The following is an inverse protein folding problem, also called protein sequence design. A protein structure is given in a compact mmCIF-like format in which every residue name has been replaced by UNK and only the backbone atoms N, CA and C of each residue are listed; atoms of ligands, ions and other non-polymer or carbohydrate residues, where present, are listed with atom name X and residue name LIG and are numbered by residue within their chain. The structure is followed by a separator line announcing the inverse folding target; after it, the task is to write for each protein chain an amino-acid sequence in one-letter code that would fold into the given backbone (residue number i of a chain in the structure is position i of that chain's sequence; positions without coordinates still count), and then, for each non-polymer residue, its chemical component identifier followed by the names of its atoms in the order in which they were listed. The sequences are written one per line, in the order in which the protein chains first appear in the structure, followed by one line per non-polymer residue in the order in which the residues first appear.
data_IF_223087598486
#
_entry.id   IF_223087598486
#
_cell.length_a   1.000
_cell.length_b   1.000
_cell.length_c   1.000
_cell.angle_alpha   90.00
_cell.angle_beta   90.00
_cell.angle_gamma   90.00
#
_symmetry.space_group_name_H-M   'P 1'
#
loop_
_entity.id
_entity.type
_entity.pdbx_description
1 polymer ?
#
# COMPACT_ATOMS: atom_id res chain seq x y z
N UNK A 1 9.46 27.83 -5.20
CA UNK A 1 8.12 26.73 -5.61
C UNK A 1 8.96 25.84 -5.79
N UNK A 2 8.19 24.68 -5.49
CA UNK A 2 8.75 23.06 -5.59
C UNK A 2 9.00 22.96 -7.57
N UNK A 3 10.09 22.26 -7.75
CA UNK A 3 10.70 21.95 -9.50
C UNK A 3 9.87 20.58 -9.49
N UNK A 4 8.84 20.13 -10.49
CA UNK A 4 7.98 19.18 -10.91
C UNK A 4 9.30 18.70 -11.71
N UNK A 5 9.70 17.40 -11.45
CA UNK A 5 10.70 16.76 -12.33
C UNK A 5 9.64 15.58 -12.90
N UNK A 6 10.58 14.76 -14.60
CA UNK A 6 9.87 14.01 -14.99
C UNK A 6 9.23 13.07 -13.95
N UNK A 7 10.23 12.33 -12.85
CA UNK A 7 9.39 11.14 -12.12
C UNK A 7 8.53 11.50 -11.25
N UNK A 8 8.04 13.16 -11.43
CA UNK A 8 7.02 12.96 -10.27
C UNK A 8 5.97 13.16 -11.20
N UNK A 9 5.41 13.17 -12.38
CA UNK A 9 4.72 12.92 -13.45
C UNK A 9 4.40 11.65 -13.73
N UNK A 10 5.43 10.68 -13.96
CA UNK A 10 5.32 9.62 -13.66
C UNK A 10 5.05 8.81 -12.72
N UNK A 11 3.86 8.08 -12.39
CA UNK A 11 3.82 7.57 -11.34
C UNK A 11 4.01 6.18 -11.40
N UNK A 12 4.57 5.25 -9.74
CA UNK A 12 5.20 4.53 -9.46
C UNK A 12 4.78 3.25 -10.26
N UNK A 13 6.10 2.49 -10.66
CA UNK A 13 5.71 1.07 -11.29
C UNK A 13 5.28 0.38 -9.87
N UNK A 14 3.77 0.32 -10.21
CA UNK A 14 2.60 -0.87 -8.94
C UNK A 14 1.87 -1.60 -9.60
N UNK A 15 1.46 -2.47 -8.56
CA UNK A 15 0.66 -3.86 -9.07
C UNK A 15 -0.73 -3.22 -8.64
N UNK A 16 -1.93 -3.17 -9.55
CA UNK A 16 -3.42 -3.17 -9.67
C UNK A 16 -4.18 -1.58 -10.17
N UNK A 17 -5.05 -1.37 -9.64
CA UNK A 17 -5.47 -0.09 -10.89
C UNK A 17 -5.44 1.17 -10.19
N UNK A 18 -4.61 1.80 -8.74
CA UNK A 18 -4.77 2.72 -8.33
C UNK A 18 -2.80 2.91 -7.94
N UNK A 19 -2.65 4.42 -8.15
CA UNK A 19 -1.47 4.74 -7.56
C UNK A 19 -1.43 4.96 -6.11
N UNK A 20 -2.88 5.86 -6.01
CA UNK A 20 -3.14 6.19 -4.35
C UNK A 20 -3.87 5.59 -3.34
N UNK A 21 -4.66 4.57 -4.03
CA UNK A 21 -5.46 3.27 -3.27
C UNK A 21 -4.69 1.96 -3.29
N UNK A 22 -3.71 1.68 -3.89
CA UNK A 22 -2.70 0.46 -4.32
C UNK A 22 -1.56 1.01 -3.97
N UNK A 23 -0.86 1.62 -4.24
CA UNK A 23 0.56 1.97 -4.01
C UNK A 23 0.64 2.76 -3.10
N UNK A 24 0.14 3.94 -2.93
CA UNK A 24 -0.08 4.54 -1.42
C UNK A 24 -0.14 3.58 -0.43
N UNK A 25 -1.18 2.49 -0.26
CA UNK A 25 -1.64 1.78 0.41
C UNK A 25 -0.43 1.50 0.76
N UNK A 26 -0.01 0.40 -0.07
CA UNK A 26 1.34 -0.46 0.19
C UNK A 26 2.67 0.32 1.03
N UNK A 27 2.85 1.49 0.68
CA UNK A 27 3.92 2.23 1.08
C UNK A 27 3.25 2.38 2.53
N UNK A 28 2.23 3.00 2.78
CA UNK A 28 1.85 3.26 4.17
C UNK A 28 2.03 1.71 5.50
N UNK A 29 1.39 1.03 4.55
CA UNK A 29 1.85 -0.31 5.71
C UNK A 29 3.24 -0.64 5.82
N UNK A 30 3.76 -0.25 4.95
CA UNK A 30 5.53 -0.69 4.52
C UNK A 30 5.89 0.33 5.71
N UNK A 31 5.81 1.87 5.98
CA UNK A 31 6.23 2.88 6.83
C UNK A 31 5.62 2.43 8.47
N UNK A 32 4.48 2.09 8.29
CA UNK A 32 4.08 1.04 9.67
C UNK A 32 4.73 0.15 10.28
N UNK A 33 5.37 -0.69 9.75
CA UNK A 33 5.94 -1.70 9.44
C UNK A 33 7.32 -1.72 10.13
N UNK A 34 7.85 -0.70 9.48
CA UNK A 34 9.39 0.35 9.48
C UNK A 34 9.11 0.47 11.30
N UNK A 35 8.19 1.69 11.56
CA UNK A 35 7.85 2.26 12.65
C UNK A 35 8.11 1.42 13.85
N UNK A 36 7.04 0.15 13.63
CA UNK A 36 7.03 -0.97 14.60
C UNK A 36 7.97 -1.73 14.98
N UNK A 37 9.68 -1.66 14.55
CA UNK A 37 10.34 -2.82 14.31
C UNK A 37 10.35 -4.53 13.76
N UNK A 38 9.46 -4.32 12.87
CA UNK A 38 9.40 -5.75 11.75
C UNK A 38 8.98 -6.67 12.45
N UNK A 39 8.68 -6.73 13.54
CA UNK A 39 8.00 -7.67 14.44
C UNK A 39 6.40 -7.58 14.54
N UNK A 40 5.42 -7.75 14.15
CA UNK A 40 4.09 -7.46 13.88
C UNK A 40 3.45 -8.36 14.35
N UNK A 41 2.42 -8.47 15.25
CA UNK A 41 1.79 -9.57 15.79
C UNK A 41 -0.03 -9.46 15.35
N UNK A 42 0.10 -8.22 15.56
CA UNK A 42 -1.27 -7.84 15.06
C UNK A 42 -1.43 -6.71 14.49
N UNK A 43 -2.35 -6.39 13.43
CA UNK A 43 -2.59 -5.06 12.93
C UNK A 43 -4.08 -4.88 12.36
N UNK A 44 -4.79 -3.96 13.30
CA UNK A 44 -5.74 -3.15 13.12
C UNK A 44 -5.92 -2.33 12.09
N UNK A 45 -6.49 -2.20 10.64
CA UNK A 45 -6.94 -0.94 9.67
C UNK A 45 -8.11 -0.38 10.21
N UNK A 46 -8.37 1.05 10.18
CA UNK A 46 -9.19 2.28 10.14
C UNK A 46 -8.60 2.58 8.95
N UNK A 47 -10.50 2.64 8.06
CA UNK A 47 -10.40 3.26 6.97
C UNK A 47 -11.26 4.80 7.03
N UNK A 48 -11.20 5.76 6.33
CA UNK A 48 -11.80 6.48 6.52
C UNK A 48 -11.44 7.00 5.36
N UNK A 49 -12.96 7.63 4.80
CA UNK A 49 -13.50 8.62 3.31
C UNK A 49 -13.05 8.15 2.27
N UNK A 50 -12.12 8.26 1.30
CA UNK A 50 -12.32 7.18 0.02
C UNK A 50 -11.62 5.80 0.40
N UNK A 51 -10.91 5.78 1.29
CA UNK A 51 -10.09 4.39 1.33
C UNK A 51 -11.71 3.57 1.91
N UNK A 52 -11.96 4.12 2.95
CA UNK A 52 -13.43 3.56 3.06
C UNK A 52 -14.57 3.17 2.39
N UNK A 53 -14.50 4.00 1.06
CA UNK A 53 -15.63 3.67 0.31
C UNK A 53 -15.10 2.67 -1.13
N UNK A 54 -13.88 2.81 -1.20
CA UNK A 54 -13.58 1.88 -2.20
C UNK A 54 -12.57 1.11 -2.24
N UNK A 55 -12.45 0.49 -1.19
CA UNK A 55 -11.08 -0.41 -0.46
C UNK A 55 -11.10 -1.48 -1.29
N UNK A 56 -12.09 -2.44 -1.49
CA UNK A 56 -12.42 -3.38 -2.64
C UNK A 56 -12.18 -3.23 -3.86
N UNK A 57 -12.33 -2.78 -4.50
CA UNK A 57 -12.36 -2.07 -5.89
C UNK A 57 -10.91 -1.80 -6.11
N UNK A 58 -10.16 -0.96 -5.39
CA UNK A 58 -9.02 -0.72 -5.41
C UNK A 58 -8.09 -1.22 -5.08
N UNK A 59 -8.32 -2.67 -4.20
CA UNK A 59 -7.32 -3.62 -3.53
C UNK A 59 -6.45 -3.31 -2.14
N UNK A 60 -6.89 -1.93 -1.36
CA UNK A 60 -6.56 -1.08 -1.14
C UNK A 60 -6.36 -1.86 0.70
N UNK A 61 -7.11 -2.77 0.97
CA UNK A 61 -7.35 -3.87 2.14
C UNK A 61 -5.55 -4.87 1.93
N UNK A 62 -6.12 -5.31 0.59
CA UNK A 62 -4.71 -6.17 0.06
C UNK A 62 -3.30 -5.54 0.43
N UNK A 63 -3.32 -4.45 -0.53
CA UNK A 63 -2.10 -3.31 -0.74
C UNK A 63 -1.90 -3.08 0.68
N UNK A 64 -3.03 -2.65 2.00
CA UNK A 64 -2.14 -2.10 3.20
C UNK A 64 -1.15 -3.64 4.03
N UNK A 65 -1.78 -4.53 3.51
CA UNK A 65 -1.45 -6.06 4.32
C UNK A 65 0.21 -6.74 4.06
N UNK A 66 0.33 -6.37 2.64
CA UNK A 66 1.46 -6.82 1.52
C UNK A 66 2.53 -5.58 2.05
N UNK A 67 2.32 -4.39 2.12
CA UNK A 67 3.14 -3.27 2.94
C UNK A 67 3.65 -4.41 4.62
N UNK A 68 2.36 -4.03 5.58
CA UNK A 68 3.10 -4.42 6.96
C UNK A 68 4.20 -6.47 6.50
N UNK A 69 3.83 -7.21 5.55
CA UNK A 69 4.36 -7.46 5.31
C UNK A 69 5.44 -7.41 4.59
N UNK A 70 5.46 -6.64 4.36
CA UNK A 70 7.04 -5.93 3.56
C UNK A 70 7.16 -6.03 2.33
N UNK A 71 6.39 -6.10 1.48
CA UNK A 71 6.09 -6.21 -0.08
C UNK A 71 6.33 -4.63 -0.44
N UNK A 72 6.91 -4.18 -1.73
CA UNK A 72 6.70 -3.10 -2.49
C UNK A 72 5.88 -3.06 -3.25
N UNK A 73 5.17 -1.61 -3.43
CA UNK A 73 4.01 -1.55 -4.82
C UNK A 73 4.39 -2.25 -5.99
N UNK A 74 5.38 -2.56 -6.54
CA UNK A 74 5.67 -3.24 -7.47
C UNK A 74 5.37 -4.92 -7.20
N UNK A 75 5.85 -5.24 -6.25
CA UNK A 75 5.67 -6.65 -6.05
C UNK A 75 3.96 -7.42 -6.47
N UNK A 76 4.44 -8.32 -7.29
CA UNK A 76 3.29 -9.32 -7.80
C UNK A 76 2.70 -10.04 -7.09
N UNK A 77 2.68 -10.94 -5.91
CA UNK A 77 2.61 -11.36 -4.77
C UNK A 77 1.42 -10.07 -4.18
N UNK A 78 1.03 -8.88 -3.89
CA UNK A 78 0.77 -7.81 -3.38
C UNK A 78 -0.76 -8.61 -3.51
N UNK A 79 -1.07 -8.65 -5.11
CA UNK A 79 -2.73 -9.25 -4.72
C UNK A 79 -3.16 -10.77 -3.57
N UNK A 80 -2.52 -11.15 -3.58
CA UNK A 80 -2.26 -12.35 -2.68
C UNK A 80 -1.59 -12.05 -1.32
N UNK A 81 -1.69 -10.91 -1.12
CA UNK A 81 -1.09 -10.54 0.33
C UNK A 81 -1.99 -11.68 2.02
N UNK A 82 -2.99 -11.53 1.42
CA UNK A 82 -3.82 -12.26 2.47
C UNK A 82 -3.50 -13.69 2.55
N UNK A 83 -2.61 -14.39 1.41
CA UNK A 83 -2.69 -15.40 1.78
C UNK A 83 -1.38 -15.94 2.57
N UNK A 84 -0.37 -15.47 2.39
CA UNK A 84 0.70 -15.60 3.40
C UNK A 84 0.98 -14.38 4.70
N UNK A 85 -0.40 -14.23 5.27
CA UNK A 85 -0.80 -13.17 6.35
C UNK A 85 -1.50 -14.13 7.63
#
# INVERSE_FOLDING_TARGET
MKSVGVFDILGPIMVGPSSSHTAGAARLGKVARAVAGGDIKEVTFLLHGSFAKTYKGHGTDRALVAGILGMEPSDLRLRDSFRNS
#
